data_IF_593144158991
#
_entry.id   IF_593144158991
#
_cell.length_a   1.000
_cell.length_b   1.000
_cell.length_c   1.000
_cell.angle_alpha   90.00
_cell.angle_beta   90.00
_cell.angle_gamma   90.00
#
_symmetry.space_group_name_H-M   'P 1'
#
loop_
_entity.id
_entity.type
_entity.pdbx_description
1 polymer ?
#
# COMPACT_ATOMS: atom_id res chain seq x y z
N UNK A 1 -30.38 35.50 -20.85
CA UNK A 1 -31.00 33.85 -20.18
C UNK A 1 -30.55 33.30 -19.30
N UNK A 2 -30.59 34.31 -17.88
CA UNK A 2 -29.80 33.48 -17.01
C UNK A 2 -30.75 32.16 -15.99
N UNK A 3 -30.18 31.16 -16.19
CA UNK A 3 -30.66 30.45 -14.99
C UNK A 3 -29.94 30.22 -14.24
N UNK A 4 -30.15 30.87 -12.72
CA UNK A 4 -29.34 30.15 -11.88
C UNK A 4 -30.46 29.34 -10.34
N UNK A 5 -29.82 28.36 -10.09
CA UNK A 5 -30.30 27.72 -8.61
C UNK A 5 -31.71 27.35 -8.33
N UNK A 6 -32.17 26.06 -8.36
CA UNK A 6 -32.80 25.66 -7.45
C UNK A 6 -32.18 24.42 -6.51
N UNK A 7 -32.37 25.47 -5.42
CA UNK A 7 -32.33 24.68 -3.65
C UNK A 7 -33.39 24.30 -3.83
N UNK A 8 -33.38 22.82 -2.74
CA UNK A 8 -34.24 22.81 -1.88
C UNK A 8 -33.83 21.31 -0.98
N UNK A 9 -34.23 21.32 -0.18
CA UNK A 9 -33.34 20.70 0.91
C UNK A 9 -33.51 19.18 1.62
N UNK A 10 -33.11 19.20 2.42
CA UNK A 10 -32.93 18.14 3.66
C UNK A 10 -32.72 16.29 3.64
N UNK A 11 -31.40 16.33 4.34
CA UNK A 11 -31.31 15.16 4.93
C UNK A 11 -30.41 15.82 6.46
N UNK A 12 -31.37 14.99 7.20
CA UNK A 12 -30.54 15.25 8.64
C UNK A 12 -29.76 14.71 8.99
N UNK A 13 -29.27 15.11 9.99
CA UNK A 13 -28.09 14.53 10.83
C UNK A 13 -28.39 13.51 11.96
N UNK A 14 -27.90 12.39 11.82
CA UNK A 14 -28.03 11.88 13.39
C UNK A 14 -26.45 12.09 14.31
N UNK A 15 -26.65 12.67 15.74
CA UNK A 15 -25.13 12.73 15.95
C UNK A 15 -24.21 11.32 16.32
N UNK A 16 -23.63 10.53 16.17
CA UNK A 16 -22.95 9.91 16.14
C UNK A 16 -22.45 10.57 17.67
N UNK A 17 -23.01 9.58 18.73
CA UNK A 17 -22.29 9.14 19.75
C UNK A 17 -21.21 7.97 19.59
N UNK A 18 -20.17 8.91 20.16
CA UNK A 18 -19.19 7.20 20.66
C UNK A 18 -18.63 7.57 22.16
N UNK A 19 -19.33 6.46 22.82
CA UNK A 19 -19.07 6.47 23.96
C UNK A 19 -17.63 6.13 24.27
N UNK A 20 -17.04 6.11 25.03
CA UNK A 20 -15.69 5.81 25.69
C UNK A 20 -15.85 4.27 26.71
N UNK A 21 -14.77 3.37 26.28
CA UNK A 21 -14.40 2.36 27.01
C UNK A 21 -13.38 1.87 26.57
N UNK A 22 -11.99 1.42 27.18
CA UNK A 22 -11.35 1.44 28.45
C UNK A 22 -10.24 1.04 28.31
N UNK A 23 -9.17 1.49 28.90
CA UNK A 23 -7.96 1.26 29.55
C UNK A 23 -7.26 -0.26 28.80
N UNK A 24 -6.79 -0.61 28.32
CA UNK A 24 -5.88 -2.05 28.11
C UNK A 24 -4.74 -1.56 28.57
N UNK A 25 -3.87 -2.28 29.51
CA UNK A 25 -2.65 -1.95 30.41
C UNK A 25 -1.36 -2.53 29.62
N UNK A 26 -0.61 -2.25 28.65
CA UNK A 26 0.44 -3.11 27.71
C UNK A 26 1.69 -2.80 28.88
N UNK A 27 1.39 -3.84 30.14
CA UNK A 27 2.76 -4.05 30.89
C UNK A 27 2.93 -5.96 30.28
N UNK A 28 3.81 -6.75 29.49
CA UNK A 28 4.98 -7.68 30.71
C UNK A 28 6.15 -7.39 28.98
N UNK A 29 7.18 -6.96 29.76
CA UNK A 29 8.76 -7.62 29.48
C UNK A 29 9.13 -8.80 29.40
N UNK A 30 9.33 -9.34 28.94
CA UNK A 30 10.81 -10.55 28.91
C UNK A 30 10.35 -12.03 29.36
N UNK A 31 10.46 -12.58 27.99
CA UNK A 31 11.26 -13.93 28.30
C UNK A 31 11.77 -14.98 27.27
N UNK A 32 12.59 -14.99 26.38
CA UNK A 32 12.98 -16.17 25.76
C UNK A 32 12.48 -17.69 25.62
N UNK A 33 13.00 -18.15 24.73
CA UNK A 33 12.92 -19.68 24.17
C UNK A 33 12.98 -19.86 22.50
N UNK A 34 14.14 -20.09 22.47
CA UNK A 34 15.21 -20.51 21.65
C UNK A 34 14.69 -21.67 19.73
N UNK A 35 15.21 -20.48 19.14
CA UNK A 35 15.49 -21.75 17.63
C UNK A 35 14.19 -22.26 16.78
N UNK A 36 13.96 -21.14 15.98
CA UNK A 36 14.12 -21.73 14.27
C UNK A 36 14.68 -19.77 13.71
N UNK A 37 15.56 -20.16 13.10
CA UNK A 37 16.38 -18.53 12.13
C UNK A 37 15.42 -18.37 10.97
N UNK A 38 14.06 -17.56 11.52
CA UNK A 38 13.68 -16.40 10.72
C UNK A 38 14.26 -15.36 10.55
N UNK A 39 14.93 -14.28 9.89
CA UNK A 39 15.45 -13.77 9.98
C UNK A 39 14.31 -12.66 8.73
N UNK A 40 12.78 -12.55 9.65
CA UNK A 40 11.72 -11.74 8.63
C UNK A 40 11.48 -10.67 8.99
N UNK A 41 13.02 -10.20 9.15
CA UNK A 41 12.98 -8.70 9.73
C UNK A 41 12.65 -7.78 8.09
N UNK A 42 11.55 -7.65 8.58
CA UNK A 42 10.96 -6.31 7.80
C UNK A 42 11.04 -6.15 5.84
N UNK A 43 10.61 -7.52 5.47
CA UNK A 43 10.37 -7.23 3.91
C UNK A 43 8.64 -7.20 4.13
N UNK A 44 8.22 -6.00 3.29
CA UNK A 44 7.01 -5.69 2.99
C UNK A 44 6.11 -6.85 2.49
N UNK A 45 4.67 -7.24 3.22
CA UNK A 45 3.94 -8.32 1.52
C UNK A 45 4.05 -7.94 0.51
N UNK A 46 4.24 -6.65 -0.06
CA UNK A 46 4.78 -6.40 -1.17
C UNK A 46 5.84 -6.74 -1.91
N UNK A 47 7.13 -6.48 -1.57
CA UNK A 47 8.65 -6.69 -1.82
C UNK A 47 8.55 -8.47 -1.65
N UNK A 48 7.88 -8.92 -0.81
CA UNK A 48 7.98 -10.21 -0.82
C UNK A 48 7.17 -11.31 -2.06
N UNK A 49 6.35 -10.26 -2.16
CA UNK A 49 5.39 -10.54 -3.95
C UNK A 49 6.32 -10.47 -4.91
N UNK A 50 6.94 -9.21 -5.19
CA UNK A 50 7.32 -8.87 -6.60
C UNK A 50 8.86 -10.06 -6.21
N UNK A 51 9.24 -10.07 -5.27
CA UNK A 51 11.24 -10.78 -4.91
C UNK A 51 10.61 -12.58 -5.70
N UNK A 52 9.12 -13.20 -5.31
CA UNK A 52 8.66 -14.26 -5.74
C UNK A 52 8.32 -14.16 -7.08
N UNK A 53 8.34 -13.51 -7.68
CA UNK A 53 7.95 -13.39 -9.41
C UNK A 53 8.93 -13.20 -9.80
N UNK A 54 10.16 -12.58 -9.65
CA UNK A 54 11.52 -12.79 -10.61
C UNK A 54 11.64 -11.14 -11.06
N UNK A 55 10.84 -10.35 -10.55
CA UNK A 55 10.34 -9.01 -11.22
C UNK A 55 11.28 -7.88 -10.52
N UNK A 56 12.24 -8.36 -9.80
CA UNK A 56 12.60 -7.59 -8.44
C UNK A 56 12.99 -6.17 -9.55
N UNK A 57 14.05 -6.70 -10.46
CA UNK A 57 14.95 -5.79 -11.12
C UNK A 57 14.00 -4.73 -11.74
N UNK A 58 13.13 -4.93 -12.06
CA UNK A 58 12.37 -4.00 -13.23
C UNK A 58 12.03 -2.89 -12.07
N UNK A 59 11.07 -3.80 -10.89
CA UNK A 59 10.49 -2.77 -9.65
C UNK A 59 11.80 -1.71 -9.30
N UNK A 60 13.06 -2.21 -8.71
CA UNK A 60 14.41 -1.40 -9.01
C UNK A 60 14.83 -0.20 -9.44
N UNK A 61 14.56 -0.58 -10.49
CA UNK A 61 14.78 0.42 -11.71
C UNK A 61 13.61 1.17 -11.97
N UNK A 62 12.22 1.30 -11.84
CA UNK A 62 11.87 2.32 -11.38
C UNK A 62 11.63 2.95 -10.41
N UNK A 63 12.01 2.15 -9.11
CA UNK A 63 12.55 3.18 -8.10
C UNK A 63 13.78 4.18 -7.92
N UNK A 64 14.66 3.99 -8.95
CA UNK A 64 15.84 4.58 -8.78
C UNK A 64 14.88 5.72 -9.35
N UNK A 65 14.58 5.14 -10.70
CA UNK A 65 14.19 6.65 -11.95
C UNK A 65 13.36 7.57 -10.80
N UNK A 66 12.95 6.95 -9.98
CA UNK A 66 11.68 7.41 -9.76
C UNK A 66 12.50 8.63 -8.33
N UNK A 67 13.23 8.07 -7.67
CA UNK A 67 14.32 8.62 -6.36
C UNK A 67 15.17 9.52 -7.21
N UNK A 68 15.23 9.80 -8.41
CA UNK A 68 15.89 10.90 -9.06
C UNK A 68 15.46 11.83 -9.52
N UNK A 69 14.20 11.02 -10.16
CA UNK A 69 13.60 12.19 -11.30
C UNK A 69 12.18 12.87 -10.38
N UNK A 70 11.55 12.17 -8.67
CA UNK A 70 11.03 12.79 -8.15
C UNK A 70 9.63 13.05 -9.03
N UNK A 71 9.41 12.21 -10.17
CA UNK A 71 7.87 12.70 -10.85
C UNK A 71 8.27 10.67 -12.01
N UNK A 72 7.18 10.41 -11.51
CA UNK A 72 6.96 8.87 -12.06
C UNK A 72 5.85 8.97 -13.29
N UNK A 73 5.85 10.24 -14.07
CA UNK A 73 5.76 10.58 -15.13
C UNK A 73 6.60 10.70 -16.46
N UNK A 74 7.89 10.62 -15.65
CA UNK A 74 9.16 10.31 -16.64
C UNK A 74 9.72 9.04 -16.62
N UNK A 75 9.18 7.91 -15.51
CA UNK A 75 9.70 6.78 -15.26
C UNK A 75 8.85 5.81 -16.01
N UNK A 76 8.16 6.04 -17.22
CA UNK A 76 6.96 5.24 -18.43
C UNK A 76 7.29 4.29 -19.04
N UNK A 77 8.83 4.00 -18.90
CA UNK A 77 9.86 3.11 -19.58
C UNK A 77 9.86 1.80 -18.67
N UNK A 78 10.80 2.23 -17.38
CA UNK A 78 10.20 1.09 -16.42
C UNK A 78 9.49 0.98 -15.60
N UNK A 79 8.41 1.71 -15.86
CA UNK A 79 7.15 1.01 -14.89
C UNK A 79 6.30 0.24 -16.03
N UNK A 80 6.30 0.72 -17.45
CA UNK A 80 6.29 -0.37 -18.67
C UNK A 80 7.16 -1.64 -18.15
N UNK A 81 8.25 -1.95 -18.66
CA UNK A 81 9.29 -3.00 -17.98
C UNK A 81 8.67 -3.49 -16.83
N UNK A 82 8.71 -3.03 -15.83
CA UNK A 82 8.05 -3.83 -14.62
C UNK A 82 6.34 -4.29 -15.11
N UNK A 83 5.24 -3.84 -15.34
CA UNK A 83 3.94 -4.47 -15.59
C UNK A 83 4.42 -5.79 -16.68
N UNK A 84 5.11 -5.67 -18.03
CA UNK A 84 5.47 -6.79 -18.15
C UNK A 84 5.78 -7.69 -18.09
N UNK A 85 7.11 -7.74 -17.34
CA UNK A 85 7.30 -8.78 -16.55
C UNK A 85 6.47 -9.30 -15.51
N UNK A 86 5.61 -8.47 -14.53
CA UNK A 86 4.88 -8.90 -13.84
C UNK A 86 3.22 -9.41 -14.67
N UNK A 87 3.54 -9.19 -15.62
CA UNK A 87 2.23 -9.29 -16.72
C UNK A 87 2.92 -11.21 -17.09
N UNK A 88 4.34 -11.58 -17.09
CA UNK A 88 4.50 -12.63 -17.30
C UNK A 88 4.70 -13.47 -16.51
N UNK A 89 4.99 -13.34 -15.30
CA UNK A 89 5.68 -14.13 -14.27
C UNK A 89 4.62 -13.83 -12.78
N UNK A 90 3.94 -12.52 -12.40
CA UNK A 90 3.42 -12.20 -11.81
C UNK A 90 1.85 -12.83 -12.07
N UNK A 91 1.09 -13.62 -11.24
CA UNK A 91 -0.17 -13.70 -11.04
C UNK A 91 -0.63 -12.19 -10.23
N UNK A 92 -0.99 -11.41 -11.27
CA UNK A 92 -1.82 -10.16 -11.48
C UNK A 92 -2.96 -10.36 -10.53
N UNK A 93 -2.86 -10.21 -9.20
CA UNK A 93 -4.27 -10.04 -8.72
C UNK A 93 -4.75 -8.67 -8.81
N UNK A 94 -5.56 -8.60 -9.68
CA UNK A 94 -6.41 -7.05 -9.73
C UNK A 94 -7.04 -6.29 -8.61
N UNK A 95 -6.94 -7.00 -7.17
CA UNK A 95 -8.05 -6.55 -6.24
C UNK A 95 -7.20 -6.99 -4.74
N UNK A 96 -5.86 -6.89 -5.05
CA UNK A 96 -4.92 -7.12 -4.06
C UNK A 96 -4.33 -5.72 -3.45
#
# INVERSE_FOLDING_TARGET
MTAYATEDAKSSSPPAATNGSSSSNVKNSSTTGAKDGDDDEDDDAWDSRIKKTGCFKENEALLICHADTNDWRKCLAEMNAFRQCMKQNGRFDPDA
#
